data_IF_775270727225
#
_entry.id   IF_775270727225
#
_cell.length_a   1.000
_cell.length_b   1.000
_cell.length_c   1.000
_cell.angle_alpha   90.00
_cell.angle_beta   90.00
_cell.angle_gamma   90.00
#
_symmetry.space_group_name_H-M   'P 1'
#
loop_
_entity.id
_entity.type
_entity.pdbx_description
1 polymer ?
#
# COMPACT_ATOMS: atom_id res chain seq x y z
N UNK A 1 34.71 43.14 41.95
CA UNK A 1 34.95 42.87 40.73
C UNK A 1 34.63 41.67 40.83
N UNK A 2 33.50 40.67 39.45
CA UNK A 2 33.26 39.62 39.01
C UNK A 2 31.88 39.28 38.80
N UNK A 3 30.64 39.81 38.30
CA UNK A 3 30.04 39.25 37.31
C UNK A 3 30.34 38.08 36.49
N UNK A 4 29.36 36.72 36.88
CA UNK A 4 29.38 35.29 35.65
C UNK A 4 28.45 34.97 36.40
N UNK A 5 27.83 34.05 35.72
CA UNK A 5 26.84 34.18 34.64
C UNK A 5 25.71 33.62 34.46
N UNK A 6 24.62 33.52 34.04
CA UNK A 6 23.60 32.98 33.75
C UNK A 6 23.58 31.48 32.94
N UNK A 7 23.50 30.37 33.68
CA UNK A 7 23.13 29.29 32.29
C UNK A 7 21.27 28.47 32.81
N UNK A 8 20.67 29.36 32.17
CA UNK A 8 19.26 28.48 31.76
C UNK A 8 20.03 27.11 30.79
N UNK A 9 19.85 26.37 31.96
CA UNK A 9 19.66 25.00 30.96
C UNK A 9 18.76 24.33 30.78
N UNK A 10 17.76 25.38 29.66
CA UNK A 10 16.24 24.17 29.63
C UNK A 10 17.52 23.64 28.30
N UNK A 11 17.89 21.85 28.73
CA UNK A 11 17.62 21.23 27.70
C UNK A 11 16.07 20.81 26.88
N UNK A 12 15.91 21.50 26.17
CA UNK A 12 14.79 20.99 25.24
C UNK A 12 15.49 19.79 24.59
N UNK A 13 14.98 18.79 25.40
CA UNK A 13 15.00 17.26 24.53
C UNK A 13 13.69 17.59 23.68
N UNK A 14 14.19 17.92 22.36
CA UNK A 14 13.20 17.90 20.83
C UNK A 14 12.69 16.34 20.59
N UNK A 15 12.31 15.92 21.31
CA UNK A 15 11.48 14.83 21.47
C UNK A 15 11.07 15.13 19.66
N UNK A 16 12.18 14.45 18.97
CA UNK A 16 11.75 14.36 17.56
C UNK A 16 10.59 12.86 17.37
N UNK A 17 9.60 12.98 17.84
CA UNK A 17 8.08 12.30 17.38
C UNK A 17 8.53 12.04 15.51
N UNK A 18 9.40 11.91 15.07
CA UNK A 18 9.27 11.52 13.81
C UNK A 18 7.47 10.67 13.76
N UNK A 19 7.15 11.82 12.73
CA UNK A 19 5.53 11.59 12.48
C UNK A 19 5.91 10.69 10.99
N UNK A 20 6.76 9.40 11.37
CA UNK A 20 6.84 8.35 10.26
C UNK A 20 5.84 7.90 10.33
N UNK A 21 4.78 7.83 9.40
CA UNK A 21 3.53 7.38 9.13
C UNK A 21 3.97 6.21 8.57
N UNK A 22 3.61 5.21 8.76
CA UNK A 22 4.17 3.97 8.51
C UNK A 22 3.37 4.01 7.30
N UNK A 23 4.10 3.64 6.72
CA UNK A 23 2.87 3.27 5.11
C UNK A 23 1.55 2.09 5.35
N UNK A 24 0.78 2.70 4.98
CA UNK A 24 -0.56 1.41 5.62
C UNK A 24 -0.08 0.17 4.76
N UNK A 25 -0.60 -1.32 5.87
CA UNK A 25 -0.46 -2.64 5.08
C UNK A 25 -1.44 -2.24 3.98
N UNK A 26 -0.71 -2.83 2.95
CA UNK A 26 -1.42 -3.48 1.50
C UNK A 26 -1.81 -4.85 1.67
N UNK A 27 -1.43 -5.84 2.99
CA UNK A 27 -1.90 -7.06 2.82
C UNK A 27 -3.72 -7.05 2.09
N UNK A 28 -3.99 -7.92 1.45
CA UNK A 28 -5.41 -8.68 1.36
C UNK A 28 -6.01 -8.46 0.36
N UNK A 29 -7.33 -8.71 -0.14
CA UNK A 29 -7.90 -9.57 -1.53
C UNK A 29 -8.34 -7.90 -1.81
N UNK A 30 -8.15 -7.45 -2.86
CA UNK A 30 -8.79 -6.04 -3.42
C UNK A 30 -9.61 -6.54 -4.76
N UNK A 31 -10.77 -6.39 -4.57
CA UNK A 31 -12.20 -6.38 -5.14
C UNK A 31 -12.06 -5.34 -6.49
N UNK A 32 -11.84 -5.44 -7.63
CA UNK A 32 -12.22 -4.36 -8.61
C UNK A 32 -13.44 -3.46 -8.44
N UNK A 33 -13.72 -2.17 -8.26
CA UNK A 33 -15.09 -1.96 -8.04
C UNK A 33 -15.43 -1.61 -9.73
N UNK A 34 -14.94 -1.91 -10.77
CA UNK A 34 -15.63 -1.73 -12.24
C UNK A 34 -16.25 -3.56 -12.11
N UNK A 35 -17.94 -3.16 -12.17
CA UNK A 35 -18.52 -4.24 -12.06
C UNK A 35 -18.38 -4.68 -13.67
N UNK A 36 -17.90 -5.66 -13.85
CA UNK A 36 -18.25 -6.85 -14.89
C UNK A 36 -18.95 -8.07 -14.59
N UNK A 37 -20.32 -7.97 -15.78
CA UNK A 37 -21.35 -9.09 -15.41
C UNK A 37 -21.06 -10.54 -15.29
N UNK A 38 -19.83 -10.73 -15.96
CA UNK A 38 -19.45 -12.28 -16.31
C UNK A 38 -17.94 -12.24 -15.34
N UNK A 39 -17.04 -11.51 -15.13
CA UNK A 39 -16.42 -11.71 -14.62
C UNK A 39 -16.03 -10.88 -13.42
N UNK A 40 -15.08 -11.24 -12.46
CA UNK A 40 -14.78 -10.50 -10.86
C UNK A 40 -13.60 -10.49 -10.94
N UNK A 41 -12.60 -9.45 -10.83
CA UNK A 41 -11.44 -8.97 -10.77
C UNK A 41 -11.14 -8.89 -9.26
N UNK A 42 -9.82 -9.77 -8.76
CA UNK A 42 -9.26 -9.46 -7.57
C UNK A 42 -8.03 -9.55 -7.58
N UNK A 43 -7.24 -8.18 -7.00
CA UNK A 43 -6.01 -8.30 -6.81
C UNK A 43 -5.91 -8.81 -5.62
N UNK A 44 -4.85 -10.15 -5.20
CA UNK A 44 -4.28 -10.75 -3.96
C UNK A 44 -2.77 -9.76 -3.81
N UNK A 45 -3.12 -9.09 -2.65
CA UNK A 45 -1.45 -8.56 -2.21
C UNK A 45 -1.78 -9.51 -0.78
N UNK A 46 0.13 -10.21 -1.16
CA UNK A 46 0.33 -10.67 0.24
C UNK A 46 1.58 -10.47 0.69
N UNK A 47 2.05 -10.28 1.58
CA UNK A 47 3.09 -9.85 2.62
C UNK A 47 4.13 -10.97 2.62
N UNK A 48 5.57 -10.95 2.55
CA UNK A 48 6.51 -11.48 2.78
C UNK A 48 7.80 -10.64 3.94
N UNK A 49 8.03 -10.60 4.98
CA UNK A 49 8.87 -9.74 5.58
C UNK A 49 7.77 -8.03 5.21
N UNK A 50 9.50 -7.43 4.81
CA UNK A 50 8.74 -6.15 4.18
C UNK A 50 8.46 -5.74 2.99
N UNK A 51 8.44 -7.07 2.14
CA UNK A 51 8.06 -7.22 0.74
C UNK A 51 6.50 -7.66 0.11
N UNK A 52 6.08 -7.55 -0.67
CA UNK A 52 5.38 -7.55 -0.69
C UNK A 52 4.94 -8.27 -2.45
N UNK A 53 3.79 -9.70 -2.52
CA UNK A 53 4.31 -10.36 -3.74
C UNK A 53 2.05 -10.01 -4.22
N UNK A 54 1.60 -8.97 -5.77
CA UNK A 54 0.71 -9.17 -5.89
C UNK A 54 0.49 -9.99 -7.08
N UNK A 55 -0.94 -10.54 -6.85
CA UNK A 55 -1.48 -11.54 -7.89
C UNK A 55 -2.78 -11.19 -8.39
N UNK A 56 -2.45 -11.16 -9.99
CA UNK A 56 -4.27 -10.41 -10.39
C UNK A 56 -4.65 -12.20 -10.27
N UNK A 57 -5.89 -11.99 -10.23
CA UNK A 57 -6.64 -13.24 -10.33
C UNK A 57 -8.29 -12.33 -11.04
N UNK A 58 -9.38 -13.67 -12.02
CA UNK A 58 -10.00 -13.64 -12.79
C UNK A 58 -11.28 -14.30 -12.41
N UNK A 59 -11.82 -14.37 -11.92
CA UNK A 59 -13.09 -15.48 -11.22
C UNK A 59 -14.12 -15.28 -12.47
N UNK A 60 -14.39 -16.34 -12.78
CA UNK A 60 -16.05 -16.17 -14.15
C UNK A 60 -17.20 -16.50 -13.32
N UNK A 61 -18.13 -15.63 -13.11
CA UNK A 61 -19.17 -15.45 -12.34
C UNK A 61 -19.96 -16.94 -12.60
N UNK A 62 -20.36 -17.39 -13.84
CA UNK A 62 -21.00 -18.40 -14.07
C UNK A 62 -20.74 -20.05 -13.38
N UNK A 63 -19.29 -20.02 -13.79
CA UNK A 63 -18.63 -21.43 -14.11
C UNK A 63 -17.76 -21.72 -12.31
N UNK A 64 -17.52 -20.34 -11.59
CA UNK A 64 -16.98 -20.18 -10.62
C UNK A 64 -15.08 -20.12 -10.53
N UNK A 65 -14.82 -20.77 -12.37
CA UNK A 65 -13.88 -20.92 -12.48
C UNK A 65 -12.28 -20.09 -12.62
N UNK A 66 -11.65 -19.63 -11.69
CA UNK A 66 -10.90 -18.85 -11.24
C UNK A 66 -9.25 -19.09 -11.76
N UNK A 67 -9.06 -17.72 -12.71
CA UNK A 67 -7.66 -17.81 -13.13
C UNK A 67 -6.63 -16.80 -12.63
N UNK A 68 -5.18 -17.18 -12.36
CA UNK A 68 -4.38 -16.48 -11.39
C UNK A 68 -3.25 -16.52 -12.27
N UNK A 69 -2.58 -15.21 -12.42
CA UNK A 69 -1.41 -15.15 -13.19
C UNK A 69 -0.24 -15.54 -11.96
N UNK A 70 0.81 -15.04 -12.33
CA UNK A 70 1.94 -15.58 -11.99
C UNK A 70 2.12 -14.34 -10.70
N UNK A 71 2.52 -14.46 -9.51
CA UNK A 71 2.66 -13.49 -8.51
C UNK A 71 3.84 -12.35 -9.07
N UNK A 72 3.72 -11.12 -8.46
CA UNK A 72 4.88 -10.20 -9.43
C UNK A 72 5.28 -9.64 -7.71
N UNK A 73 6.96 -9.42 -7.19
CA UNK A 73 7.14 -8.84 -6.64
C UNK A 73 7.21 -6.89 -6.31
N UNK A 74 6.67 -6.51 -5.31
CA UNK A 74 6.47 -5.10 -5.31
C UNK A 74 6.99 -5.08 -3.77
N UNK A 75 7.28 -3.47 -3.45
CA UNK A 75 7.95 -3.50 -2.11
C UNK A 75 7.32 -1.73 -2.06
N UNK A 76 7.21 -1.24 -0.71
CA UNK A 76 6.79 0.17 -0.61
C UNK A 76 7.74 1.21 -1.07
N UNK A 77 7.70 1.86 -2.01
CA UNK A 77 8.42 3.32 -2.33
C UNK A 77 8.43 4.19 -1.31
N UNK A 78 9.76 5.09 -1.37
CA UNK A 78 10.04 6.59 -0.04
C UNK A 78 8.88 7.26 -0.42
N UNK A 79 8.10 7.32 -1.54
CA UNK A 79 6.62 7.74 -1.43
C UNK A 79 5.62 7.05 -0.65
N UNK A 80 5.86 6.01 -0.01
CA UNK A 80 4.72 5.38 0.76
C UNK A 80 4.15 4.55 -0.28
N UNK A 81 3.81 4.57 -1.74
CA UNK A 81 3.05 4.02 -2.22
C UNK A 81 3.92 2.41 -2.89
N UNK A 82 2.64 1.07 -2.81
CA UNK A 82 3.35 0.41 -3.22
C UNK A 82 3.71 0.57 -4.60
N UNK A 83 4.69 -0.08 -4.92
CA UNK A 83 5.56 -0.31 -6.23
C UNK A 83 5.74 -1.53 -6.78
N UNK A 84 5.00 -1.17 -8.17
CA UNK A 84 4.84 -3.15 -8.86
C UNK A 84 5.89 -2.82 -9.77
N UNK A 85 6.79 -3.94 -10.33
CA UNK A 85 7.29 -4.12 -11.05
C UNK A 85 6.84 -4.74 -12.29
N UNK A 86 5.63 -4.38 -13.04
CA UNK A 86 4.85 -5.15 -14.11
C UNK A 86 5.69 -5.41 -15.12
N UNK A 87 7.07 -5.67 -15.10
CA UNK A 87 8.18 -5.88 -16.57
C UNK A 87 8.08 -4.21 -17.16
N UNK A 88 7.49 -4.16 -18.20
CA UNK A 88 7.44 -2.63 -19.18
C UNK A 88 7.15 -1.17 -19.04
N UNK A 89 6.29 -1.62 -17.27
CA UNK A 89 6.14 -0.38 -16.17
C UNK A 89 6.10 -0.70 -15.16
N UNK A 90 6.41 0.25 -14.27
CA UNK A 90 6.20 0.43 -12.94
C UNK A 90 4.84 0.63 -13.17
N UNK A 91 3.92 0.49 -12.10
CA UNK A 91 2.94 0.28 -11.69
C UNK A 91 2.53 0.70 -9.77
N UNK A 92 1.98 1.97 -9.44
CA UNK A 92 2.32 2.60 -8.24
C UNK A 92 1.10 2.27 -7.80
N UNK A 93 0.72 1.71 -6.31
CA UNK A 93 -0.72 1.48 -5.80
C UNK A 93 -0.71 2.21 -4.54
N UNK A 94 -1.87 3.21 -3.93
CA UNK A 94 -1.82 3.72 -3.11
C UNK A 94 -3.14 3.56 -2.00
N UNK A 95 -3.58 3.52 -0.91
CA UNK A 95 -4.79 3.44 -0.32
C UNK A 95 -5.19 4.91 -0.04
N UNK A 96 -6.49 4.87 -0.63
CA UNK A 96 -7.18 6.47 -0.23
C UNK A 96 -7.69 6.32 0.78
N UNK A 97 -7.12 7.37 1.53
CA UNK A 97 -7.25 7.74 3.06
C UNK A 97 -8.82 7.92 3.37
N UNK A 98 -9.45 8.35 2.60
CA UNK A 98 -10.74 8.59 2.68
C UNK A 98 -11.90 7.46 2.17
N UNK A 99 -11.67 6.61 1.62
CA UNK A 99 -12.36 5.43 1.52
C UNK A 99 -11.72 4.23 1.92
N UNK A 100 -10.66 4.44 1.84
CA UNK A 100 -9.93 2.74 1.75
C UNK A 100 -9.92 1.94 1.19
N UNK A 101 -10.34 2.63 -0.18
CA UNK A 101 -10.02 1.72 -0.88
C UNK A 101 -8.26 2.16 -1.70
N UNK A 102 -7.77 1.02 -2.30
CA UNK A 102 -6.98 0.84 -3.00
C UNK A 102 -6.72 1.07 -4.76
N UNK A 103 -5.80 2.17 -4.88
CA UNK A 103 -6.00 3.04 -6.32
C UNK A 103 -4.86 2.59 -7.30
N UNK A 104 -4.75 2.13 -8.34
CA UNK A 104 -3.45 2.11 -9.15
C UNK A 104 -3.91 1.37 -10.21
N UNK A 105 -2.78 1.04 -11.35
CA UNK A 105 -3.34 0.47 -12.62
C UNK A 105 -4.39 1.18 -13.66
N UNK A 106 -4.66 2.39 -13.31
CA UNK A 106 -5.85 2.92 -13.65
C UNK A 106 -7.11 2.58 -13.05
N UNK A 107 -7.72 1.39 -12.21
CA UNK A 107 -8.68 0.83 -11.49
C UNK A 107 -8.66 1.27 -10.02
N UNK A 108 -9.89 1.23 -9.36
CA UNK A 108 -9.98 1.12 -8.06
C UNK A 108 -10.47 -0.07 -7.42
N UNK A 109 -10.47 -0.32 -6.00
CA UNK A 109 -10.32 -1.70 -5.75
C UNK A 109 -11.00 -1.37 -4.07
N UNK A 110 -11.76 -2.20 -3.82
CA UNK A 110 -12.47 -1.99 -2.31
C UNK A 110 -11.58 -3.34 -2.12
N UNK A 111 -11.55 -3.02 -0.37
CA UNK A 111 -10.95 -5.09 0.31
C UNK A 111 -11.91 -5.71 0.52
N UNK A 112 -12.02 -6.82 -0.17
CA UNK A 112 -13.21 -8.19 0.19
C UNK A 112 -12.92 -8.22 1.69
N UNK A 113 -14.01 -8.55 2.50
CA UNK A 113 -13.86 -8.71 3.69
C UNK A 113 -13.13 -10.74 3.62
#
# INVERSE_FOLDING_TARGET
MRYLQYFSGISLALLLTACTTEAPDYQGNWKNTLENPKLENILVISKNGDNYFITNTIKDKATGKTEKKNPVPASVGKNGFLEVNAGAAMVDFAIDEKTGNLVGSGSVYKKAK
#
